data_IF_572907986084
#
_entry.id   IF_572907986084
#
_cell.length_a   1.000
_cell.length_b   1.000
_cell.length_c   1.000
_cell.angle_alpha   90.00
_cell.angle_beta   90.00
_cell.angle_gamma   90.00
#
_symmetry.space_group_name_H-M   'P 1'
#
loop_
_entity.id
_entity.type
_entity.pdbx_description
1 polymer ?
#
# COMPACT_ATOMS: atom_id res chain seq x y z
N UNK A 1 2.20 4.41 10.76
CA UNK A 1 3.12 3.72 9.46
C UNK A 1 4.73 4.43 9.21
N UNK A 2 5.16 4.85 10.13
CA UNK A 2 6.83 5.46 9.95
C UNK A 2 7.82 3.78 10.03
N UNK A 3 7.15 2.94 10.31
CA UNK A 3 8.36 1.64 9.93
C UNK A 3 7.69 1.12 8.56
N UNK A 4 6.66 1.06 8.08
CA UNK A 4 6.43 1.16 7.00
C UNK A 4 7.10 1.72 5.56
N UNK A 5 6.74 3.24 6.39
CA UNK A 5 7.34 3.99 5.09
C UNK A 5 9.07 3.96 4.86
N UNK A 6 10.07 3.51 6.03
CA UNK A 6 11.14 3.67 6.09
C UNK A 6 11.33 2.27 4.80
N UNK A 7 10.49 1.32 4.55
CA UNK A 7 10.98 -0.12 3.42
C UNK A 7 10.80 0.43 2.17
N UNK A 8 9.92 0.74 1.56
CA UNK A 8 9.78 1.56 0.56
C UNK A 8 10.79 2.44 -0.04
N UNK A 9 11.28 3.09 1.04
CA UNK A 9 12.76 3.84 0.87
C UNK A 9 14.11 3.12 0.00
N UNK A 10 13.99 1.97 0.30
CA UNK A 10 15.17 1.48 0.43
C UNK A 10 15.18 -0.24 -0.84
N UNK A 11 13.83 -0.12 -1.60
CA UNK A 11 13.51 -1.26 -2.17
C UNK A 11 12.32 -0.97 -2.70
N UNK A 12 12.51 -1.30 -3.72
CA UNK A 12 10.97 -1.45 -4.42
C UNK A 12 9.84 -2.26 -4.12
N UNK A 13 9.53 -2.83 -3.77
CA UNK A 13 8.66 -3.95 -2.66
C UNK A 13 9.09 -4.18 -1.11
N UNK A 14 7.50 -3.97 -0.81
CA UNK A 14 7.85 -4.43 0.93
C UNK A 14 9.18 -5.09 1.57
N UNK A 15 9.12 -6.83 0.27
CA UNK A 15 10.47 -7.48 0.72
C UNK A 15 11.54 -7.85 -0.44
N UNK A 16 11.97 -6.75 -1.07
CA UNK A 16 12.63 -6.11 -1.72
C UNK A 16 12.30 -6.32 -3.07
N UNK A 17 13.01 -7.17 -3.76
CA UNK A 17 12.36 -6.66 -5.35
C UNK A 17 11.27 -7.02 -5.84
N UNK A 18 10.36 -7.84 -5.25
CA UNK A 18 9.38 -8.88 -5.75
C UNK A 18 7.99 -8.94 -5.26
N UNK A 19 6.94 -8.21 -5.55
CA UNK A 19 5.78 -7.91 -5.15
C UNK A 19 5.23 -9.43 -3.97
N UNK A 20 5.16 -9.15 -3.01
CA UNK A 20 4.39 -10.44 -2.14
C UNK A 20 3.73 -10.56 -1.36
N UNK A 21 3.08 -11.42 -0.84
CA UNK A 21 2.42 -11.47 0.14
C UNK A 21 1.97 -9.99 1.28
N UNK A 22 3.56 -9.69 1.75
CA UNK A 22 3.73 -8.33 2.00
C UNK A 22 3.33 -7.09 2.05
N UNK A 23 3.36 -6.92 0.58
CA UNK A 23 3.06 -5.90 -0.21
C UNK A 23 1.04 -5.81 -0.33
N UNK A 24 0.69 -7.02 -0.59
CA UNK A 24 -0.41 -7.13 -0.07
C UNK A 24 -1.23 -6.65 0.85
N UNK A 25 -0.21 -7.42 2.01
CA UNK A 25 -0.89 -7.01 3.21
C UNK A 25 -0.58 -5.32 3.23
N UNK A 26 0.16 -5.13 3.04
CA UNK A 26 0.17 -3.06 3.16
C UNK A 26 -0.68 -2.39 2.76
N UNK A 27 -1.07 -2.70 1.46
CA UNK A 27 -1.97 -2.41 0.62
C UNK A 27 -3.52 -2.70 1.41
N UNK A 28 -3.65 -3.92 1.73
CA UNK A 28 -5.27 -3.64 2.75
C UNK A 28 -4.85 -2.91 4.46
N UNK A 29 -4.09 -2.85 4.67
CA UNK A 29 -3.51 -1.88 6.01
C UNK A 29 -3.98 -0.37 5.53
N UNK A 30 -3.49 0.00 4.60
CA UNK A 30 -4.08 1.05 3.70
C UNK A 30 -4.97 1.72 3.10
N UNK A 31 -5.52 0.80 2.66
CA UNK A 31 -7.34 0.67 2.32
C UNK A 31 -7.72 0.65 3.78
N UNK A 32 -7.73 0.11 4.74
CA UNK A 32 -8.50 -0.37 5.84
C UNK A 32 -8.21 1.34 6.75
N UNK A 33 -7.18 2.21 6.69
CA UNK A 33 -6.68 2.94 7.49
C UNK A 33 -7.97 4.40 6.79
N UNK A 34 -7.62 4.17 5.40
CA UNK A 34 -9.13 5.15 4.70
C UNK A 34 -9.95 4.83 5.07
N UNK A 35 -10.66 3.50 5.12
CA UNK A 35 -12.28 3.13 5.36
C UNK A 35 -12.45 4.05 6.43
N UNK A 36 -11.32 3.83 7.87
CA UNK A 36 -11.80 4.26 9.03
C UNK A 36 -11.04 5.92 9.68
N UNK A 37 -10.90 6.53 8.46
CA UNK A 37 -10.24 7.57 8.42
C UNK A 37 -9.36 7.71 9.13
N UNK A 38 -8.33 6.57 9.52
CA UNK A 38 -7.56 6.73 10.19
C UNK A 38 -6.05 7.82 9.32
N UNK A 39 -5.87 9.16 9.76
CA UNK A 39 -4.72 9.92 9.02
C UNK A 39 -3.26 9.08 8.94
N UNK A 40 -3.09 8.86 7.67
CA UNK A 40 -1.59 8.50 7.68
C UNK A 40 -1.01 10.14 7.33
N UNK A 41 0.06 9.93 8.19
CA UNK A 41 0.83 11.36 8.52
C UNK A 41 1.45 11.64 7.18
N UNK A 42 1.14 12.60 6.79
CA UNK A 42 1.92 13.67 5.71
C UNK A 42 3.37 12.82 5.53
N UNK A 43 4.23 13.15 6.55
CA UNK A 43 5.47 12.28 6.38
C UNK A 43 5.97 11.18 6.01
N UNK A 44 5.05 10.44 5.70
CA UNK A 44 4.83 8.27 5.28
C UNK A 44 4.93 9.21 3.59
N UNK A 45 5.58 10.11 2.94
CA UNK A 45 5.88 10.09 1.32
C UNK A 45 6.38 9.00 0.42
N UNK A 46 7.13 8.16 1.43
CA UNK A 46 7.47 6.68 0.46
C UNK A 46 6.17 5.56 0.14
N UNK A 47 5.21 5.70 1.17
CA UNK A 47 4.34 4.87 1.54
C UNK A 47 3.68 5.13 0.50
N UNK A 48 3.15 6.67 0.18
CA UNK A 48 2.10 7.11 -0.42
C UNK A 48 2.66 7.16 -2.16
N UNK A 49 3.81 7.51 -1.80
CA UNK A 49 4.23 7.29 -3.43
C UNK A 49 4.46 5.57 -4.15
N UNK A 50 5.04 4.96 -3.14
CA UNK A 50 4.55 4.03 -3.69
C UNK A 50 3.15 2.94 -3.66
N UNK A 51 2.52 3.17 -2.97
CA UNK A 51 1.08 2.80 -3.18
C UNK A 51 0.16 3.43 -4.41
N UNK A 52 0.36 4.83 -4.72
CA UNK A 52 -0.12 4.84 -6.03
C UNK A 52 0.46 4.56 -7.04
N UNK A 53 1.65 3.86 -7.40
CA UNK A 53 1.68 3.12 -8.24
C UNK A 53 0.87 1.92 -8.22
N UNK A 54 0.50 0.87 -6.72
CA UNK A 54 0.01 -0.15 -6.69
C UNK A 54 -1.61 -0.37 -7.99
N UNK A 55 -2.30 0.27 -8.00
CA UNK A 55 -3.26 0.68 -9.09
C UNK A 55 -2.78 0.35 -10.82
N UNK A 56 -1.34 0.75 -10.90
CA UNK A 56 -1.14 -0.09 -12.16
C UNK A 56 -0.94 -1.32 -12.55
N UNK A 57 -0.85 -2.27 -10.95
CA UNK A 57 -0.79 -3.95 -11.17
C UNK A 57 -2.64 -4.20 -11.57
N UNK A 58 -2.98 -5.27 -12.35
CA UNK A 58 -4.37 -5.29 -12.54
C UNK A 58 -4.49 -6.43 -11.25
N UNK A 59 -4.06 -7.28 -10.91
CA UNK A 59 -4.39 -7.79 -9.88
C UNK A 59 -4.61 -6.66 -7.71
N UNK A 60 -4.59 -5.37 -8.48
CA UNK A 60 -4.54 -4.46 -7.19
C UNK A 60 -6.17 -3.81 -7.76
N UNK A 61 -6.06 -3.12 -9.12
CA UNK A 61 -6.60 -2.43 -9.09
C UNK A 61 -8.43 -2.07 -9.19
N UNK A 62 -8.86 -3.30 -9.23
CA UNK A 62 -9.86 -3.93 -9.01
C UNK A 62 -10.20 -4.37 -7.42
N UNK A 63 -10.10 -4.72 -6.70
CA UNK A 63 -10.14 -4.99 -5.42
C UNK A 63 -11.76 -5.89 -5.74
N UNK A 64 -11.94 -6.94 -5.22
CA UNK A 64 -13.41 -8.24 -5.40
C UNK A 64 -14.14 -7.23 -4.23
N UNK A 65 -13.61 -6.74 -3.06
CA UNK A 65 -13.96 -6.59 -1.62
C UNK A 65 -14.97 -5.37 -2.48
N UNK A 66 -14.56 -4.36 -3.20
CA UNK A 66 -15.52 -3.03 -4.09
C UNK A 66 -16.31 -3.32 -4.61
N UNK A 67 -16.10 -4.50 -5.66
CA UNK A 67 -16.58 -4.79 -7.13
C UNK A 67 -18.44 -5.14 -6.82
N UNK A 68 -18.67 -5.45 -5.15
CA UNK A 68 -20.52 -5.95 -4.52
C UNK A 68 -20.67 -4.77 -3.73
N UNK A 69 -21.14 -3.44 -5.11
CA UNK A 69 -22.18 -2.42 -4.70
C UNK A 69 -23.42 -2.14 -6.12
#
# INVERSE_FOLDING_TARGET
MRYVDAVPQRQQDVEGDKFSMADITVIGGLIFAMLVKLPVHDECEATRAWCARMPERESVRDPPVFATR
#
